data_IF_297278892824
#
_entry.id   IF_297278892824
#
_cell.length_a   1.000
_cell.length_b   1.000
_cell.length_c   1.000
_cell.angle_alpha   90.00
_cell.angle_beta   90.00
_cell.angle_gamma   90.00
#
_symmetry.space_group_name_H-M   'P 1'
#
loop_
_entity.id
_entity.type
_entity.pdbx_description
1 polymer ?
#
# COMPACT_ATOMS: atom_id res chain seq x y z
N UNK A 1 5.87 10.73 -10.74
CA UNK A 1 7.12 9.73 -10.91
C UNK A 1 7.45 9.49 -9.89
N UNK A 2 8.38 8.42 -9.53
CA UNK A 2 9.21 7.25 -8.51
C UNK A 2 9.99 6.81 -9.32
N UNK A 3 11.19 7.20 -8.52
CA UNK A 3 12.56 6.60 -9.26
C UNK A 3 13.31 6.47 -7.80
N UNK A 4 13.54 4.76 -8.15
CA UNK A 4 14.74 3.71 -7.15
C UNK A 4 16.06 3.58 -7.68
N UNK A 5 16.72 4.00 -7.13
CA UNK A 5 18.15 3.53 -7.83
C UNK A 5 19.00 2.64 -6.80
N UNK A 6 19.72 1.03 -7.57
CA UNK A 6 20.35 0.62 -6.11
C UNK A 6 20.16 0.68 -4.61
N UNK A 7 18.81 0.63 -4.72
CA UNK A 7 18.39 0.50 -3.42
C UNK A 7 19.00 -0.62 -2.09
N UNK A 8 19.97 -0.80 -1.40
CA UNK A 8 19.87 -1.34 -0.25
C UNK A 8 19.28 -1.46 0.51
N UNK A 9 18.81 -2.55 1.56
CA UNK A 9 18.28 -2.26 3.05
C UNK A 9 18.55 -3.30 3.81
N UNK A 10 19.31 -3.31 4.89
CA UNK A 10 19.67 -4.53 5.73
C UNK A 10 18.38 -4.65 7.13
N UNK A 11 18.42 -5.65 8.01
CA UNK A 11 17.97 -5.62 9.26
C UNK A 11 19.25 -6.57 9.85
N UNK A 12 19.80 -5.72 10.68
CA UNK A 12 20.70 -6.60 11.85
C UNK A 12 21.63 -7.54 11.00
N UNK A 13 22.67 -6.85 9.90
CA UNK A 13 23.38 -7.27 8.95
C UNK A 13 22.67 -7.98 7.68
N UNK A 14 21.51 -8.35 7.84
CA UNK A 14 21.08 -9.41 6.68
C UNK A 14 20.30 -8.66 5.64
N UNK A 15 20.88 -8.90 4.50
CA UNK A 15 20.51 -7.84 3.70
C UNK A 15 18.51 -8.59 3.15
N UNK A 16 17.77 -7.23 3.22
CA UNK A 16 16.68 -7.57 2.32
C UNK A 16 16.40 -6.88 0.94
N UNK A 17 16.92 -5.87 0.92
CA UNK A 17 16.95 -4.95 -0.71
C UNK A 17 18.38 -5.07 -0.84
N UNK A 18 18.39 -5.57 -2.26
CA UNK A 18 20.03 -6.07 -2.83
C UNK A 18 19.87 -5.19 -4.05
N UNK A 19 20.43 -3.60 -4.23
CA UNK A 19 20.39 -3.22 -5.49
C UNK A 19 19.37 -2.86 -6.27
N UNK A 20 18.52 -2.43 -5.58
CA UNK A 20 17.04 -2.90 -6.06
C UNK A 20 16.85 -1.21 -6.73
N UNK A 21 16.83 -1.53 -8.50
CA UNK A 21 15.77 -0.52 -9.34
C UNK A 21 14.42 -0.35 -9.37
N UNK A 22 13.63 0.59 -9.76
CA UNK A 22 12.01 0.55 -9.68
C UNK A 22 11.90 1.93 -9.97
N UNK A 23 11.09 1.90 -11.29
CA UNK A 23 10.36 3.57 -11.60
C UNK A 23 8.95 3.13 -11.77
N UNK A 24 8.19 4.15 -11.30
CA UNK A 24 7.24 4.12 -11.60
C UNK A 24 6.25 5.88 -12.04
N UNK A 25 5.22 5.87 -13.16
CA UNK A 25 4.76 6.86 -14.05
C UNK A 25 3.94 6.98 -12.81
N UNK A 26 3.23 8.17 -13.02
CA UNK A 26 2.02 9.13 -13.13
C UNK A 26 0.94 8.41 -13.45
N UNK A 27 0.20 7.83 -12.11
CA UNK A 27 -1.39 7.54 -12.43
C UNK A 27 -0.95 5.31 -12.74
N UNK A 28 0.13 5.27 -12.84
CA UNK A 28 0.58 3.52 -12.69
C UNK A 28 -0.17 2.90 -11.74
N UNK A 29 -1.05 1.68 -11.83
CA UNK A 29 -1.54 0.79 -10.62
C UNK A 29 0.02 -0.71 -10.46
N UNK A 30 0.79 -0.12 -9.97
CA UNK A 30 1.33 -1.02 -10.18
C UNK A 30 1.36 -2.45 -9.08
N UNK A 31 1.74 -3.78 -9.06
CA UNK A 31 1.54 -4.74 -8.12
C UNK A 31 2.49 -5.53 -8.16
N UNK A 32 2.80 -5.35 -6.71
CA UNK A 32 4.51 -6.28 -6.37
C UNK A 32 4.00 -7.47 -5.95
N UNK A 33 4.58 -8.94 -6.47
CA UNK A 33 4.23 -9.99 -6.19
C UNK A 33 5.31 -10.58 -5.59
N UNK A 34 5.31 -10.96 -4.74
CA UNK A 34 6.03 -12.28 -4.13
C UNK A 34 5.68 -13.08 -2.92
N UNK A 35 6.11 -14.03 -2.28
CA UNK A 35 5.38 -14.73 -0.86
C UNK A 35 5.94 -13.72 -0.19
N UNK A 36 5.46 -14.41 1.58
CA UNK A 36 5.61 -13.99 2.94
C UNK A 36 7.28 -13.67 3.21
N UNK A 37 7.84 -13.04 3.47
CA UNK A 37 9.39 -12.65 4.16
C UNK A 37 10.18 -12.44 2.56
N UNK A 38 9.68 -11.93 1.45
CA UNK A 38 10.83 -11.27 0.76
C UNK A 38 11.04 -9.67 0.35
N UNK A 39 10.69 -9.49 1.45
CA UNK A 39 10.85 -7.74 1.48
C UNK A 39 9.93 -6.35 0.66
N UNK A 40 8.69 -6.90 0.42
CA UNK A 40 7.44 -6.14 0.05
C UNK A 40 7.11 -5.38 1.08
N UNK A 41 6.77 -5.47 1.78
CA UNK A 41 6.74 -4.27 3.07
C UNK A 41 7.95 -3.18 3.49
N UNK A 42 8.74 -4.27 3.55
CA UNK A 42 10.00 -3.31 3.62
C UNK A 42 10.31 -2.00 2.50
N UNK A 43 10.60 -2.85 1.01
CA UNK A 43 9.75 -1.78 0.56
C UNK A 43 9.36 -0.55 0.69
N UNK A 44 8.10 -1.16 0.66
CA UNK A 44 7.11 0.19 0.95
C UNK A 44 7.11 1.36 2.14
N UNK A 45 7.78 0.76 3.02
CA UNK A 45 8.21 1.38 4.12
C UNK A 45 9.43 2.20 3.86
N UNK A 46 10.26 2.00 2.91
CA UNK A 46 11.54 2.78 2.79
C UNK A 46 10.92 3.67 1.66
N UNK A 47 10.24 3.60 0.62
CA UNK A 47 9.46 4.53 -0.63
C UNK A 47 8.53 5.80 0.36
N UNK A 48 7.74 5.06 1.34
CA UNK A 48 7.18 5.70 2.37
C UNK A 48 7.77 6.70 3.18
N UNK A 49 9.41 6.50 3.50
CA UNK A 49 9.95 7.27 4.54
C UNK A 49 9.93 7.31 5.40
N UNK A 50 9.18 6.40 5.85
CA UNK A 50 9.22 5.47 6.98
C UNK A 50 10.36 4.96 7.93
N UNK A 51 11.05 3.86 7.01
CA UNK A 51 12.17 3.66 7.15
C UNK A 51 13.67 3.79 6.51
N UNK A 52 14.64 3.72 7.26
CA UNK A 52 15.94 4.21 6.96
C UNK A 52 16.56 3.07 5.70
N UNK A 53 16.90 3.84 4.97
CA UNK A 53 17.85 2.89 3.77
C UNK A 53 19.50 2.75 4.16
N UNK A 54 20.62 1.85 3.46
CA UNK A 54 21.60 1.91 3.81
C UNK A 54 22.44 2.75 2.51
N UNK A 55 22.06 2.46 1.19
CA UNK A 55 22.79 2.76 0.26
C UNK A 55 21.60 2.62 -1.10
N UNK A 56 22.12 3.28 -2.13
CA UNK A 56 20.76 3.86 -3.39
C UNK A 56 20.55 5.24 -2.83
N UNK A 57 19.54 5.42 -3.94
CA UNK A 57 18.71 7.12 -4.05
C UNK A 57 17.53 6.36 -4.38
N UNK A 58 16.37 7.59 -3.71
CA UNK A 58 15.32 7.48 -4.11
C UNK A 58 15.02 8.91 -4.18
N UNK A 59 13.84 8.95 -5.62
CA UNK A 59 13.31 10.06 -6.05
C UNK A 59 11.79 10.04 -5.85
N UNK A 60 11.10 11.17 -5.52
CA UNK A 60 9.32 11.14 -5.79
C UNK A 60 9.15 12.54 -5.99
N UNK A 61 8.37 12.53 -7.34
CA UNK A 61 8.57 13.84 -8.23
C UNK A 61 9.47 14.99 -7.70
N UNK A 62 10.59 14.61 -8.26
CA UNK A 62 12.19 15.15 -8.09
C UNK A 62 12.32 15.43 -6.85
N UNK A 63 11.76 15.03 -6.09
CA UNK A 63 12.40 15.37 -4.37
C UNK A 63 13.10 14.06 -3.77
N UNK A 64 14.34 14.31 -3.33
CA UNK A 64 15.28 13.36 -2.77
C UNK A 64 14.59 12.84 -1.61
N UNK A 65 14.90 11.72 -0.76
CA UNK A 65 14.49 10.67 -0.28
C UNK A 65 16.08 10.79 0.70
N UNK A 66 15.54 11.15 1.98
CA UNK A 66 14.74 11.26 2.82
C UNK A 66 14.09 13.04 2.95
N UNK A 67 13.06 12.68 3.38
CA UNK A 67 12.07 14.39 2.93
C UNK A 67 11.14 14.24 3.57
N UNK A 68 10.85 15.18 4.42
CA UNK A 68 9.30 15.01 4.89
C UNK A 68 7.84 15.60 3.72
N UNK A 69 8.46 16.09 2.77
CA UNK A 69 7.76 16.48 1.76
C UNK A 69 7.13 15.18 1.23
N UNK A 70 8.00 14.54 1.13
CA UNK A 70 7.64 12.77 0.60
C UNK A 70 6.48 12.12 1.00
N UNK A 71 6.66 12.30 3.19
CA UNK A 71 5.55 12.01 3.56
C UNK A 71 4.19 12.25 3.26
N UNK A 72 4.49 13.60 3.22
CA UNK A 72 2.43 14.30 2.82
C UNK A 72 1.97 13.80 1.28
N UNK A 73 2.83 13.35 0.98
CA UNK A 73 2.64 13.34 -0.78
C UNK A 73 2.22 11.47 -1.37
N UNK A 74 2.20 10.69 0.03
CA UNK A 74 2.27 9.35 0.11
C UNK A 74 1.04 8.91 1.39
N UNK A 75 0.17 8.06 0.76
CA UNK A 75 -0.73 7.68 1.70
C UNK A 75 -0.28 6.21 1.96
N UNK A 76 0.18 5.88 3.20
CA UNK A 76 0.70 4.49 3.13
C UNK A 76 -0.14 3.55 4.01
N UNK A 77 -0.76 3.11 3.77
CA UNK A 77 -2.10 2.07 4.62
C UNK A 77 -1.49 0.37 4.76
N UNK A 78 -0.84 0.10 5.60
CA UNK A 78 -0.20 -0.49 6.56
C UNK A 78 -1.27 -2.27 6.68
N UNK A 79 -0.65 -3.28 6.79
CA UNK A 79 -1.68 -4.42 6.84
C UNK A 79 -1.32 -4.66 8.34
N UNK A 80 -0.55 -3.86 9.14
CA UNK A 80 -0.47 -3.73 10.78
C UNK A 80 -1.56 -3.10 10.68
N UNK A 81 -2.18 -3.45 12.18
CA UNK A 81 -3.26 -2.44 12.85
C UNK A 81 -2.80 -1.13 14.09
N UNK A 82 -2.28 -0.48 13.37
CA UNK A 82 -1.58 1.18 13.95
C UNK A 82 -2.58 2.20 14.51
N UNK A 83 -4.04 1.88 14.34
CA UNK A 83 -4.68 3.11 14.66
C UNK A 83 -5.14 2.59 16.63
N UNK A 84 -5.35 4.15 16.97
CA UNK A 84 -5.81 4.71 18.32
C UNK A 84 -7.16 3.51 18.76
N UNK A 85 -7.10 2.38 19.61
CA UNK A 85 -8.13 0.99 19.80
C UNK A 85 -9.36 2.66 20.51
N UNK A 86 -8.82 2.86 21.63
CA UNK A 86 -9.64 4.14 22.32
C UNK A 86 -10.51 5.34 21.94
N UNK A 87 -10.05 5.53 20.52
CA UNK A 87 -10.61 6.58 19.95
C UNK A 87 -11.97 6.23 19.21
N UNK A 88 -13.00 7.08 18.74
CA UNK A 88 -13.98 7.14 18.29
C UNK A 88 -13.52 7.46 16.56
N UNK A 89 -13.93 6.79 15.61
CA UNK A 89 -13.52 6.84 14.15
C UNK A 89 -13.60 8.49 13.47
N UNK A 90 -14.28 8.94 14.23
CA UNK A 90 -14.43 10.59 13.45
C UNK A 90 -13.47 11.32 14.59
N UNK A 91 -12.86 10.70 16.13
CA UNK A 91 -12.29 11.24 16.11
C UNK A 91 -10.74 10.95 15.40
N UNK A 92 -10.48 10.35 15.28
CA UNK A 92 -9.10 9.00 14.17
C UNK A 92 -8.88 9.99 13.35
N UNK A 93 -9.88 10.70 12.47
CA UNK A 93 -10.49 11.59 11.46
C UNK A 93 -9.80 12.70 11.26
N UNK A 94 -9.99 13.39 12.88
CA UNK A 94 -9.90 14.68 13.08
C UNK A 94 -8.40 14.69 13.21
N UNK A 95 -7.77 13.88 13.86
CA UNK A 95 -6.43 13.74 14.33
C UNK A 95 -5.95 13.78 13.01
N UNK A 96 -6.10 12.94 11.83
CA UNK A 96 -4.83 12.72 10.66
C UNK A 96 -4.95 13.38 9.62
N UNK A 97 -6.25 14.43 9.94
CA UNK A 97 -6.23 15.97 9.21
C UNK A 97 -5.53 16.69 9.86
N UNK A 98 -5.10 16.66 10.83
CA UNK A 98 -3.86 17.39 10.86
C UNK A 98 -2.36 17.65 10.09
N UNK A 99 -2.67 16.29 9.68
CA UNK A 99 -0.98 16.28 9.36
C UNK A 99 -1.06 15.98 7.70
N UNK A 100 -2.48 15.27 7.41
CA UNK A 100 -2.78 15.29 5.77
C UNK A 100 -4.15 16.13 5.51
N UNK A 101 -4.18 16.25 4.04
CA UNK A 101 -5.57 17.27 3.56
C UNK A 101 -6.24 15.24 3.21
N UNK A 102 -7.14 15.30 3.81
CA UNK A 102 -8.37 14.14 3.76
C UNK A 102 -9.52 15.07 2.54
N UNK A 103 -9.93 14.53 1.82
CA UNK A 103 -11.09 13.98 1.39
C UNK A 103 -12.44 13.29 2.55
N UNK A 104 -12.87 14.46 3.13
CA UNK A 104 -14.06 14.12 3.76
C UNK A 104 -15.26 13.59 3.60
N UNK A 105 -15.24 13.97 1.98
CA UNK A 105 -17.28 13.50 1.84
C UNK A 105 -16.57 12.15 1.21
N UNK A 106 -15.01 11.63 0.49
CA UNK A 106 -14.83 10.58 0.07
C UNK A 106 -14.76 9.28 1.47
N UNK A 107 -14.49 9.81 2.60
CA UNK A 107 -14.33 8.89 3.70
C UNK A 107 -16.04 8.66 4.20
N UNK A 108 -16.88 9.32 4.03
CA UNK A 108 -18.44 9.43 4.63
C UNK A 108 -18.47 8.59 3.88
N UNK A 109 -18.71 8.09 2.60
CA UNK A 109 -19.30 7.82 1.31
C UNK A 109 -18.35 6.13 1.37
N UNK A 110 -17.45 6.44 2.10
CA UNK A 110 -16.85 4.88 2.41
C UNK A 110 -17.30 4.00 3.15
N UNK A 111 -17.49 4.78 4.65
CA UNK A 111 -18.39 4.25 5.71
C UNK A 111 -19.48 4.21 5.06
N UNK A 112 -20.36 4.70 4.56
CA UNK A 112 -21.43 4.60 4.59
C UNK A 112 -21.96 2.85 3.30
N UNK A 113 -21.08 2.99 2.58
CA UNK A 113 -21.03 1.79 1.80
C UNK A 113 -20.39 0.50 2.82
N UNK A 114 -19.41 0.72 3.58
CA UNK A 114 -19.03 -0.34 4.39
C UNK A 114 -20.31 -0.82 6.09
N UNK A 115 -21.19 0.17 5.98
CA UNK A 115 -22.08 0.36 7.07
C UNK A 115 -20.98 0.35 8.49
N UNK A 116 -19.82 1.31 8.22
CA UNK A 116 -19.36 1.64 9.44
C UNK A 116 -19.75 2.68 10.36
N UNK A 117 -20.31 2.76 11.68
CA UNK A 117 -20.53 3.95 12.41
C UNK A 117 -19.83 4.85 12.72
N UNK A 118 -19.31 5.93 12.54
CA UNK A 118 -18.21 6.87 12.93
C UNK A 118 -17.59 7.32 14.40
N UNK A 119 -19.01 7.24 14.96
CA UNK A 119 -18.92 7.52 16.39
C UNK A 119 -18.45 6.25 17.50
N UNK A 120 -18.86 5.30 17.16
CA UNK A 120 -18.17 4.08 17.54
C UNK A 120 -16.55 4.12 17.84
N UNK A 121 -16.29 3.48 18.82
CA UNK A 121 -14.95 3.63 19.02
C UNK A 121 -13.59 2.71 18.12
N UNK A 122 -12.70 2.36 18.01
CA UNK A 122 -11.94 2.08 17.16
C UNK A 122 -12.09 0.50 17.60
N UNK A 123 -11.77 0.48 18.81
CA UNK A 123 -11.86 -0.97 19.62
C UNK A 123 -13.38 -2.03 19.30
N UNK A 124 -14.70 -1.18 19.34
CA UNK A 124 -15.73 -2.14 19.27
C UNK A 124 -15.47 -3.10 18.16
N UNK A 125 -14.38 -2.35 16.74
CA UNK A 125 -15.20 -3.22 15.51
C UNK A 125 -14.29 -4.24 15.33
N UNK A 126 -14.37 -5.70 14.61
CA UNK A 126 -13.28 -6.83 14.35
C UNK A 126 -12.47 -6.38 13.55
N UNK A 127 -11.35 -7.53 13.60
CA UNK A 127 -10.22 -7.37 12.67
C UNK A 127 -10.32 -6.76 11.44
N UNK A 128 -10.99 -7.87 10.81
CA UNK A 128 -11.83 -7.17 9.48
C UNK A 128 -12.05 -6.07 9.24
N UNK A 129 -13.21 -5.90 9.83
CA UNK A 129 -13.58 -3.99 9.75
C UNK A 129 -12.84 -3.08 9.93
N UNK A 130 -12.01 -2.84 10.85
CA UNK A 130 -10.63 -2.27 10.71
C UNK A 130 -10.19 -2.10 10.13
N UNK A 131 -9.46 -3.35 9.01
CA UNK A 131 -8.75 -3.63 8.05
C UNK A 131 -9.72 -2.42 6.88
N UNK A 132 -10.75 -2.51 7.28
CA UNK A 132 -11.75 -1.75 6.37
C UNK A 132 -11.48 -0.28 6.38
N UNK A 133 -11.72 0.09 7.80
CA UNK A 133 -11.68 1.77 8.34
C UNK A 133 -10.13 2.46 7.44
N UNK A 134 -9.20 0.86 7.95
CA UNK A 134 -7.89 1.48 8.06
C UNK A 134 -7.77 1.84 5.91
N UNK A 135 -8.30 0.87 5.59
CA UNK A 135 -8.47 1.59 3.92
C UNK A 135 -9.11 2.08 3.30
N UNK A 136 -10.20 2.24 4.14
CA UNK A 136 -11.37 3.63 3.75
C UNK A 136 -10.27 4.61 4.05
N UNK A 137 -9.98 5.23 5.30
CA UNK A 137 -9.26 5.99 5.67
C UNK A 137 -8.07 6.43 4.62
N UNK A 138 -7.23 5.79 4.51
CA UNK A 138 -5.81 5.84 3.44
C UNK A 138 -5.95 6.33 2.03
N UNK A 139 -7.44 5.80 1.87
CA UNK A 139 -7.39 6.16 0.11
C UNK A 139 -8.43 7.70 0.29
N UNK A 140 -8.59 8.28 1.41
CA UNK A 140 -9.62 8.79 1.52
C UNK A 140 -8.35 10.57 1.85
N UNK A 141 -7.04 9.90 2.17
CA UNK A 141 -6.10 10.55 2.38
C UNK A 141 -5.84 11.82 0.60
N UNK A 142 -5.48 12.84 0.85
CA UNK A 142 -5.24 13.81 -0.92
C UNK A 142 -3.77 13.47 -1.27
N UNK A 143 -3.66 12.12 -1.46
CA UNK A 143 -2.09 11.99 -1.32
C UNK A 143 -1.66 11.53 -3.53
N UNK A 144 -0.71 11.63 -3.93
CA UNK A 144 -0.12 11.56 -5.22
C UNK A 144 0.01 10.04 -5.05
N UNK A 145 0.70 8.97 -4.27
CA UNK A 145 1.16 7.94 -4.29
C UNK A 145 0.35 7.09 -3.02
N UNK A 146 -0.34 6.25 -3.82
CA UNK A 146 -0.90 5.20 -2.55
C UNK A 146 -0.07 4.06 -2.30
N UNK A 147 0.11 3.44 -1.42
CA UNK A 147 1.18 2.48 -0.80
C UNK A 147 0.20 1.42 -0.29
N UNK A 148 -0.29 0.28 -0.93
CA UNK A 148 -1.06 -0.54 0.07
C UNK A 148 -0.36 -2.02 0.19
N UNK A 149 -0.44 -2.07 1.64
CA UNK A 149 0.76 -3.33 1.75
C UNK A 149 -0.57 -4.45 2.37
N UNK A 150 -0.30 -5.87 1.90
CA UNK A 150 -1.62 -6.33 2.06
C UNK A 150 -2.89 -6.49 2.56
N UNK A 151 -3.42 -5.61 1.92
CA UNK A 151 -5.04 -5.39 2.01
C UNK A 151 -6.10 -5.86 2.13
N UNK A 152 -5.78 -7.09 1.81
CA UNK A 152 -6.75 -8.52 1.67
C UNK A 152 -6.49 -9.45 2.98
N UNK A 153 -5.04 -9.15 3.50
CA UNK A 153 -4.56 -10.40 4.34
C UNK A 153 -5.64 -10.87 5.36
N UNK A 154 -6.15 -11.29 5.96
CA UNK A 154 -6.78 -11.67 7.00
C UNK A 154 -8.24 -11.78 6.88
N UNK A 155 -8.69 -11.46 5.63
CA UNK A 155 -10.15 -11.09 5.42
C UNK A 155 -10.96 -12.62 4.68
N UNK A 156 -11.58 -12.48 5.19
CA UNK A 156 -12.61 -13.31 4.55
C UNK A 156 -13.41 -12.92 3.53
N UNK A 157 -14.04 -13.77 2.24
CA UNK A 157 -14.47 -13.40 1.29
C UNK A 157 -15.20 -11.67 1.16
N UNK A 158 -16.28 -11.76 1.71
CA UNK A 158 -16.94 -10.88 1.99
C UNK A 158 -16.71 -9.34 1.87
N UNK A 159 -15.18 -9.66 3.25
CA UNK A 159 -14.86 -8.20 3.53
C UNK A 159 -13.50 -8.20 2.31
N UNK A 160 -12.80 -8.95 1.60
CA UNK A 160 -12.18 -9.19 0.17
C UNK A 160 -12.99 -7.80 -0.57
N UNK A 161 -13.93 -8.61 -0.95
CA UNK A 161 -14.98 -7.77 -2.03
C UNK A 161 -15.20 -6.10 -1.75
N UNK A 162 -15.52 -6.18 -0.50
CA UNK A 162 -15.88 -4.75 -0.25
C UNK A 162 -14.10 -3.61 -0.06
N UNK A 163 -12.67 -4.31 -0.13
CA UNK A 163 -11.97 -3.93 -0.06
C UNK A 163 -11.64 -3.34 -1.71
N UNK A 164 -11.51 -4.25 -2.33
CA UNK A 164 -11.55 -4.22 -3.83
C UNK A 164 -13.17 -3.30 -4.61
N UNK A 165 -13.72 -3.08 -3.83
CA UNK A 165 -14.93 -2.51 -4.28
C UNK A 165 -14.62 -0.73 -3.58
N UNK A 166 -14.09 -0.72 -2.82
CA UNK A 166 -13.34 0.33 -2.29
C UNK A 166 -12.02 1.03 -3.29
N UNK A 167 -11.22 0.10 -3.73
CA UNK A 167 -10.21 0.61 -4.79
C UNK A 167 -10.70 0.81 -5.84
N UNK A 168 -11.63 0.27 -6.15
CA UNK A 168 -12.57 0.35 -7.56
C UNK A 168 -13.12 1.89 -7.78
N UNK A 169 -13.53 2.36 -6.74
CA UNK A 169 -13.93 3.58 -6.49
C UNK A 169 -12.58 4.84 -6.96
N UNK A 170 -11.67 4.81 -6.82
CA UNK A 170 -10.98 5.66 -6.77
C UNK A 170 -10.12 5.71 -8.68
N UNK A 171 -10.51 7.10 -8.87
CA UNK A 171 -11.08 7.33 -10.47
C UNK A 171 -9.12 7.46 -10.93
N UNK A 172 -8.33 8.01 -9.77
CA UNK A 172 -6.84 8.14 -10.21
C UNK A 172 -6.03 8.47 -9.37
N UNK A 173 -4.70 8.19 -9.56
CA UNK A 173 -4.17 8.57 -8.62
C UNK A 173 -2.63 7.22 -9.14
N UNK A 174 -1.79 7.20 -8.63
CA UNK A 174 -0.37 6.48 -8.57
C UNK A 174 -0.49 4.93 -7.60
N UNK A 175 -0.55 3.82 -7.84
CA UNK A 175 -0.60 2.88 -6.52
C UNK A 175 0.43 1.78 -6.52
N UNK A 176 0.68 1.87 -5.56
CA UNK A 176 1.49 0.64 -5.09
C UNK A 176 1.27 -0.23 -4.37
N UNK A 177 0.61 -1.85 -4.99
CA UNK A 177 0.18 -2.82 -3.82
C UNK A 177 0.72 -4.02 -4.06
N UNK A 178 0.81 -4.38 -2.56
CA UNK A 178 1.52 -5.87 -2.15
C UNK A 178 0.64 -6.55 -1.39
N UNK A 179 0.67 -7.75 -2.43
CA UNK A 179 -0.30 -8.92 -1.69
C UNK A 179 0.56 -10.41 -2.19
N UNK A 180 -0.04 -11.54 -1.42
CA UNK A 180 0.54 -13.03 -2.10
C UNK A 180 -0.92 -13.47 -2.19
N UNK A 181 -2.17 -12.54 -2.26
CA UNK A 181 -3.90 -13.68 -3.06
C UNK A 181 -3.83 -12.39 -4.48
N UNK A 182 -3.59 -13.03 -5.34
CA UNK A 182 -3.02 -12.91 -6.41
C UNK A 182 -4.49 -12.62 -7.27
N UNK A 183 -5.50 -12.91 -7.18
CA UNK A 183 -6.33 -12.88 -8.33
C UNK A 183 -7.46 -11.93 -7.77
N UNK A 184 -7.71 -11.83 -6.68
CA UNK A 184 -8.68 -10.66 -6.17
C UNK A 184 -8.25 -8.90 -6.44
N UNK A 185 -6.83 -8.67 -7.01
CA UNK A 185 -6.18 -7.71 -7.17
C UNK A 185 -5.80 -7.16 -8.68
N UNK A 186 -5.82 -8.80 -9.31
CA UNK A 186 -5.31 -8.46 -10.85
C UNK A 186 -5.72 -7.74 -11.32
N UNK A 187 -7.52 -7.39 -11.76
CA UNK A 187 -8.03 -5.94 -12.19
C UNK A 187 -7.79 -4.79 -11.99
N UNK A 188 -7.54 -4.48 -10.73
CA UNK A 188 -6.93 -3.08 -10.21
C UNK A 188 -5.66 -2.74 -10.69
N UNK A 189 -4.54 -3.74 -10.99
CA UNK A 189 -3.04 -3.38 -11.76
C UNK A 189 -3.08 -3.52 -13.04
N UNK A 190 -2.23 -2.38 -13.48
CA UNK A 190 -1.72 -2.68 -14.85
C UNK A 190 -0.39 -2.89 -15.44
N UNK A 191 0.61 -3.42 -14.38
CA UNK A 191 1.90 -3.39 -14.15
C UNK A 191 2.07 -4.42 -12.84
N UNK A 192 2.98 -5.48 -13.43
CA UNK A 192 2.69 -6.78 -12.39
C UNK A 192 4.46 -7.20 -12.28
N UNK A 193 5.11 -6.95 -11.20
CA UNK A 193 6.28 -6.88 -10.63
C UNK A 193 6.77 -7.46 -9.76
N UNK A 194 7.66 -8.63 -9.75
CA UNK A 194 7.97 -9.95 -8.85
C UNK A 194 8.95 -9.67 -8.56
N UNK A 195 9.09 -9.74 -6.78
CA UNK A 195 10.36 -9.44 -5.92
C UNK A 195 10.69 -10.68 -5.68
N UNK A 196 12.02 -11.09 -5.84
CA UNK A 196 12.86 -12.25 -5.86
C UNK A 196 14.17 -11.99 -5.59
N UNK A 197 14.94 -12.18 -3.84
CA UNK A 197 16.27 -12.30 -3.66
C UNK A 197 16.52 -11.10 -3.57
N UNK A 198 15.56 -10.28 -2.97
CA UNK A 198 15.70 -8.46 -2.43
C UNK A 198 15.81 -7.35 -3.90
N UNK A 199 15.44 -8.07 -5.05
CA UNK A 199 15.48 -7.49 -6.30
C UNK A 199 14.42 -7.96 -7.48
N UNK A 200 13.98 -6.59 -7.92
CA UNK A 200 12.88 -6.75 -8.76
C UNK A 200 13.52 -7.01 -9.74
N UNK A 201 13.10 -8.79 -10.24
CA UNK A 201 13.53 -9.68 -11.59
C UNK A 201 12.70 -9.64 -12.56
N UNK A 202 11.74 -9.31 -13.20
CA UNK A 202 10.77 -10.06 -14.00
C UNK A 202 9.17 -8.79 -13.90
N UNK A 203 8.99 -8.04 -14.73
CA UNK A 203 7.93 -7.63 -14.71
C UNK A 203 7.16 -7.92 -15.71
N UNK A 204 5.37 -7.72 -16.08
CA UNK A 204 4.74 -7.88 -17.32
C UNK A 204 3.38 -6.90 -16.89
N UNK A 205 3.09 -6.26 -18.30
CA UNK A 205 1.44 -5.54 -18.37
C UNK A 205 0.85 -6.65 -18.97
N UNK A 206 0.89 -8.00 -19.09
CA UNK A 206 -0.17 -9.16 -19.23
C UNK A 206 -0.66 -9.84 -18.34
N UNK A 207 -2.12 -9.55 -18.03
CA UNK A 207 -2.72 -9.77 -16.86
C UNK A 207 -2.83 -11.37 -16.98
N UNK A 208 -3.20 -12.08 -17.88
CA UNK A 208 -3.37 -13.95 -18.38
C UNK A 208 -1.93 -14.08 -18.15
N UNK A 209 -1.43 -13.68 -18.05
CA UNK A 209 0.15 -14.49 -17.53
C UNK A 209 0.70 -14.27 -16.13
N UNK A 210 0.37 -13.88 -15.36
CA UNK A 210 0.72 -13.29 -13.95
C UNK A 210 0.68 -14.17 -13.47
N UNK A 211 0.03 -15.60 -13.24
CA UNK A 211 -0.34 -16.94 -12.66
C UNK A 211 1.02 -17.86 -13.28
N UNK A 212 0.85 -17.83 -14.16
CA UNK A 212 1.66 -18.89 -14.36
C UNK A 212 3.43 -18.38 -14.41
N UNK A 213 3.84 -17.06 -14.32
CA UNK A 213 5.25 -16.56 -14.37
C UNK A 213 5.27 -16.24 -12.49
N UNK A 214 4.15 -16.53 -11.76
CA UNK A 214 4.55 -16.40 -10.66
C UNK A 214 4.82 -18.10 -10.09
N UNK A 215 4.29 -19.12 -10.48
CA UNK A 215 4.30 -20.30 -10.40
C UNK A 215 5.63 -20.70 -10.73
N UNK A 216 6.15 -20.49 -11.62
CA UNK A 216 7.29 -20.71 -12.43
C UNK A 216 8.30 -20.07 -11.72
N UNK A 217 8.68 -18.91 -10.86
CA UNK A 217 9.49 -18.22 -10.17
C UNK A 217 9.51 -18.55 -8.67
N UNK A 218 8.52 -19.07 -8.22
CA UNK A 218 8.59 -19.22 -6.66
C UNK A 218 8.15 -20.41 -6.55
N UNK A 219 7.57 -21.42 -7.49
CA UNK A 219 7.45 -22.96 -7.12
C UNK A 219 8.79 -23.35 -6.73
#
# INVERSE_FOLDING_TARGET
MVKVKKLFKTYGGKPVLKELDFEVEEGERVYILAPNGFGKTTFLKVLANIEPFQKGEIEVFGIKSPSHKIRVMISYISERDNLYPGFRIIDILRFISGFWEIDRSKFENFLFLLKINPLKRYSEFSKGERTLIRVALGLSIKAKIYLIDEPLSSLDFVLREKVVKLLGEMGGGTFILTSHEIDELLPFANRFVFLKDGKFFLETRDREKVKDIYREVFA
#
